data_IF_403812316639
#
_entry.id   IF_403812316639
#
_cell.length_a   1.000
_cell.length_b   1.000
_cell.length_c   1.000
_cell.angle_alpha   90.00
_cell.angle_beta   90.00
_cell.angle_gamma   90.00
#
_symmetry.space_group_name_H-M   'P 1'
#
loop_
_entity.id
_entity.type
_entity.pdbx_description
1 polymer ?
#
# COMPACT_ATOMS: atom_id res chain seq x y z
N UNK A 1 -11.53 3.27 -2.78
CA UNK A 1 -10.72 2.91 -1.57
C UNK A 1 -11.09 1.27 -1.28
N UNK A 2 -10.29 0.37 -0.86
CA UNK A 2 -10.82 -1.08 -0.89
C UNK A 2 -9.96 -1.68 0.18
N UNK A 3 -10.71 -3.00 1.15
CA UNK A 3 -10.00 -3.79 1.99
C UNK A 3 -8.89 -4.46 1.55
N UNK A 4 -7.62 -4.26 2.46
CA UNK A 4 -6.47 -5.27 1.83
C UNK A 4 -5.43 -5.47 3.48
N UNK A 5 -4.80 -6.52 3.27
CA UNK A 5 -3.77 -7.21 4.22
C UNK A 5 -1.90 -6.93 3.64
N UNK A 6 -1.51 -6.33 4.63
CA UNK A 6 -0.14 -6.17 4.72
C UNK A 6 0.45 -7.56 4.54
N UNK A 7 1.35 -7.24 3.46
CA UNK A 7 1.68 -8.70 3.30
C UNK A 7 3.67 -8.58 3.29
N UNK A 8 4.20 -7.47 3.37
CA UNK A 8 5.13 -7.16 3.40
C UNK A 8 6.05 -5.84 3.15
N UNK A 9 7.04 -5.25 3.07
CA UNK A 9 7.59 -3.90 3.19
C UNK A 9 8.54 -4.06 1.84
N UNK A 10 8.64 -3.02 1.41
CA UNK A 10 8.94 -3.55 -0.34
C UNK A 10 10.05 -2.42 -0.16
N UNK A 11 11.42 -2.54 -0.69
CA UNK A 11 12.27 -1.68 -0.39
C UNK A 11 13.21 -1.40 -1.62
N UNK A 12 13.31 -0.66 -2.30
CA UNK A 12 13.84 0.40 -3.48
C UNK A 12 14.91 1.27 -3.22
N UNK A 13 16.12 0.89 -3.61
CA UNK A 13 17.48 2.03 -3.42
C UNK A 13 16.82 2.93 -4.72
N UNK A 14 16.56 2.61 -6.36
CA UNK A 14 16.01 3.53 -6.89
C UNK A 14 14.93 3.67 -7.13
N UNK A 15 14.33 4.92 -7.13
CA UNK A 15 12.59 5.47 -7.44
C UNK A 15 12.78 6.88 -7.72
N UNK A 16 11.64 7.00 -7.84
CA UNK A 16 11.15 8.70 -7.97
C UNK A 16 11.47 9.18 -6.56
N UNK A 17 12.17 10.50 -6.51
CA UNK A 17 12.02 11.07 -5.49
C UNK A 17 11.11 11.06 -4.76
N UNK A 18 9.69 11.73 -4.85
CA UNK A 18 8.70 11.75 -5.12
C UNK A 18 8.39 10.73 -3.19
N UNK A 19 8.94 9.30 -3.61
CA UNK A 19 9.30 8.20 -2.99
C UNK A 19 10.29 7.98 -1.56
N UNK A 20 11.11 9.50 -1.67
CA UNK A 20 11.68 9.45 -0.82
C UNK A 20 11.48 9.50 1.05
N UNK A 21 12.14 8.48 1.31
CA UNK A 21 11.47 8.14 3.15
C UNK A 21 10.18 7.84 3.49
N UNK A 22 9.59 7.53 2.26
CA UNK A 22 8.48 6.68 2.61
C UNK A 22 8.41 5.12 3.19
N UNK A 23 7.91 5.06 3.81
CA UNK A 23 7.37 3.64 4.28
C UNK A 23 6.52 2.91 2.66
N UNK A 24 7.40 1.92 1.67
CA UNK A 24 6.18 1.09 1.16
C UNK A 24 5.79 -0.54 1.67
N UNK A 25 4.54 -0.52 1.39
CA UNK A 25 4.05 -1.95 2.17
C UNK A 25 3.84 -2.61 0.29
N UNK A 26 3.43 -3.69 0.39
CA UNK A 26 3.42 -4.82 -0.05
C UNK A 26 1.31 -5.01 0.11
N UNK A 27 1.21 -5.29 -0.36
CA UNK A 27 -0.80 -5.36 0.12
C UNK A 27 -1.03 -6.08 -0.76
N UNK A 28 -2.21 -7.17 -0.36
CA UNK A 28 -2.88 -8.00 -1.09
C UNK A 28 -4.50 -7.28 -0.39
N UNK A 29 -5.62 -7.42 -1.74
CA UNK A 29 -6.43 -6.61 -1.51
C UNK A 29 -7.74 -7.86 -1.34
N UNK A 30 -8.45 -7.66 0.00
CA UNK A 30 -9.53 -8.63 0.31
C UNK A 30 -10.82 -8.31 -0.33
N UNK A 31 -11.35 -9.61 -0.13
CA UNK A 31 -13.16 -9.14 -0.31
C UNK A 31 -13.31 -9.19 1.37
N UNK A 32 -15.08 -9.05 1.07
CA UNK A 32 -15.30 -8.33 2.65
C UNK A 32 -15.87 -9.73 3.45
N UNK A 33 -15.22 -11.04 3.11
CA UNK A 33 -15.39 -12.32 3.30
C UNK A 33 -14.05 -12.26 4.02
N UNK A 34 -12.77 -11.44 3.75
CA UNK A 34 -11.75 -11.37 3.92
C UNK A 34 -10.90 -13.28 2.96
N UNK A 35 -11.18 -12.88 1.87
CA UNK A 35 -10.80 -13.83 0.85
C UNK A 35 -9.73 -13.28 0.00
N UNK A 36 -8.92 -13.90 -0.63
CA UNK A 36 -8.01 -12.98 -1.46
C UNK A 36 -8.50 -12.36 -3.11
N UNK A 37 -8.57 -11.35 -3.18
CA UNK A 37 -8.90 -10.49 -4.49
C UNK A 37 -8.01 -9.93 -5.33
N UNK A 38 -7.72 -10.16 -6.55
CA UNK A 38 -7.16 -9.26 -7.03
C UNK A 38 -5.46 -9.40 -6.99
N UNK A 39 -4.36 -8.95 -7.56
CA UNK A 39 -3.07 -8.93 -7.83
C UNK A 39 -2.32 -8.78 -6.31
N UNK A 40 -1.73 -8.49 -5.76
CA UNK A 40 -0.95 -7.14 -4.90
C UNK A 40 -0.84 -6.29 -5.54
N UNK A 41 -0.68 -4.94 -4.65
CA UNK A 41 0.03 -4.20 -5.01
C UNK A 41 0.73 -3.04 -4.32
N UNK A 42 1.57 -2.32 -4.46
CA UNK A 42 2.18 -1.49 -3.09
C UNK A 42 1.51 0.15 -2.98
N UNK A 43 1.55 -0.18 -1.92
CA UNK A 43 1.20 1.16 -1.41
C UNK A 43 1.66 2.04 -0.27
N UNK A 44 1.84 3.57 -0.38
CA UNK A 44 2.58 4.02 1.04
C UNK A 44 1.87 4.01 2.08
N UNK A 45 3.04 4.01 2.99
CA UNK A 45 2.61 3.95 4.64
C UNK A 45 2.09 5.54 5.25
N UNK A 46 0.94 5.71 5.90
CA UNK A 46 0.65 7.00 5.88
C UNK A 46 0.53 7.01 7.80
N UNK A 47 -0.10 5.41 8.09
CA UNK A 47 -0.83 5.58 9.75
C UNK A 47 0.18 4.78 10.49
N UNK A 48 1.95 4.27 9.79
CA UNK A 48 2.42 2.76 10.65
C UNK A 48 1.94 1.59 10.65
N UNK A 49 1.60 0.94 9.54
CA UNK A 49 0.85 -0.11 9.61
C UNK A 49 2.12 -1.16 9.37
N UNK A 50 1.76 -2.44 10.36
CA UNK A 50 2.42 -3.27 10.10
C UNK A 50 2.50 -4.24 9.33
N UNK A 51 2.96 -5.72 9.19
CA UNK A 51 2.69 -6.74 8.49
C UNK A 51 1.82 -7.75 9.31
N UNK A 52 0.86 -8.25 8.47
CA UNK A 52 -0.84 -8.65 9.13
C UNK A 52 -1.80 -8.19 9.35
N UNK A 53 -1.51 -6.52 8.96
CA UNK A 53 -2.66 -5.45 9.60
C UNK A 53 -3.49 -5.68 8.41
N UNK A 54 -4.92 -5.66 8.66
CA UNK A 54 -5.75 -5.17 8.21
C UNK A 54 -6.48 -3.86 7.67
N UNK A 55 -5.84 -3.40 6.71
CA UNK A 55 -5.97 -1.80 6.22
C UNK A 55 -6.89 -1.20 5.15
N UNK A 56 -7.28 -0.21 5.00
CA UNK A 56 -8.10 0.50 4.21
C UNK A 56 -7.20 1.19 3.17
N UNK A 57 -7.06 0.59 2.00
CA UNK A 57 -5.89 1.58 0.65
C UNK A 57 -6.85 2.29 -0.06
N UNK A 58 -6.21 3.65 0.20
CA UNK A 58 -7.16 4.66 -0.50
C UNK A 58 -6.53 4.99 -2.32
N UNK A 59 -6.78 5.33 -2.75
CA UNK A 59 -6.35 5.86 -4.40
C UNK A 59 -7.07 7.30 -4.12
N UNK A 60 -6.12 7.82 -3.77
CA UNK A 60 -7.26 9.46 -3.94
C UNK A 60 -6.28 9.67 -5.16
N UNK A 61 -7.22 11.00 -6.04
CA UNK A 61 -6.83 11.55 -6.75
C UNK A 61 -5.80 12.70 -6.48
N UNK A 62 -4.54 12.71 -6.57
CA UNK A 62 -3.60 13.99 -6.77
C UNK A 62 -2.70 13.43 -5.86
N UNK A 63 -2.05 12.18 -5.36
CA UNK A 63 -1.30 12.08 -4.52
C UNK A 63 -0.09 11.82 -5.98
N UNK A 64 -0.36 11.61 -7.26
CA UNK A 64 0.71 12.12 -8.10
C UNK A 64 0.78 13.44 -8.76
N UNK A 65 -0.41 14.32 -8.22
CA UNK A 65 -0.40 15.94 -9.60
C UNK A 65 0.80 16.49 -9.07
N UNK A 66 1.56 16.66 -7.69
CA UNK A 66 2.06 17.66 -7.24
C UNK A 66 4.32 16.66 -7.72
N UNK A 67 3.98 15.54 -8.48
CA UNK A 67 4.90 14.88 -8.90
C UNK A 67 5.72 15.51 -10.43
#
# INVERSE_FOLDING_TARGET
MYIAKVIGKVVSVIKHPAYDNRTLLLVQPLSLKSQLVRTPTIAVDYVGAGENDIVLVGAGPGVAQEV
#
